data_IF_340863401337
#
_entry.id   IF_340863401337
#
_cell.length_a   1.000
_cell.length_b   1.000
_cell.length_c   1.000
_cell.angle_alpha   90.00
_cell.angle_beta   90.00
_cell.angle_gamma   90.00
#
_symmetry.space_group_name_H-M   'P 1'
#
loop_
_entity.id
_entity.type
_entity.pdbx_description
1 polymer ?
#
# COMPACT_ATOMS: atom_id res chain seq x y z
N UNK A 1 -14.86 28.68 -53.99
CA UNK A 1 -14.94 27.89 -53.04
C UNK A 1 -13.71 26.63 -53.30
N UNK A 2 -14.06 26.05 -54.36
CA UNK A 2 -13.35 24.93 -54.25
C UNK A 2 -11.28 25.03 -54.39
N UNK A 3 -10.60 25.75 -54.37
CA UNK A 3 -9.64 26.28 -53.76
C UNK A 3 -9.00 26.23 -51.87
N UNK A 4 -10.44 27.13 -51.23
CA UNK A 4 -10.36 27.43 -50.10
C UNK A 4 -10.57 26.11 -49.29
N UNK A 5 -11.78 25.41 -50.15
CA UNK A 5 -11.71 23.91 -49.32
C UNK A 5 -10.86 23.07 -49.41
N UNK A 6 -9.87 23.22 -50.48
CA UNK A 6 -8.80 21.84 -50.63
C UNK A 6 -7.87 22.77 -49.36
N UNK A 7 -7.59 23.84 -49.09
CA UNK A 7 -6.82 24.37 -48.18
C UNK A 7 -7.03 23.94 -46.51
N UNK A 8 -8.10 24.17 -46.60
CA UNK A 8 -9.02 23.83 -44.99
C UNK A 8 -9.04 22.12 -45.16
N UNK A 9 -9.07 21.53 -45.97
CA UNK A 9 -9.16 20.26 -45.62
C UNK A 9 -7.65 19.53 -45.44
N UNK A 10 -6.87 19.92 -46.31
CA UNK A 10 -5.40 20.13 -46.13
C UNK A 10 -4.61 20.07 -45.17
N UNK A 11 -4.84 21.41 -44.13
CA UNK A 11 -4.72 22.14 -43.14
C UNK A 11 -5.45 21.33 -41.74
N UNK A 12 -6.14 20.23 -41.98
CA UNK A 12 -7.27 19.53 -40.68
C UNK A 12 -6.88 18.40 -41.15
N UNK A 13 -6.02 17.92 -42.30
CA UNK A 13 -5.38 16.63 -42.28
C UNK A 13 -4.05 16.66 -42.03
N UNK A 14 -3.40 17.67 -42.47
CA UNK A 14 -1.92 17.74 -41.13
C UNK A 14 -2.07 17.88 -39.90
N UNK A 15 -2.89 18.44 -38.99
CA UNK A 15 -3.37 18.91 -37.82
C UNK A 15 -3.90 17.75 -37.01
N UNK A 16 -4.70 16.47 -37.76
CA UNK A 16 -5.01 15.04 -37.53
C UNK A 16 -3.77 14.78 -37.75
N UNK A 17 -2.81 14.31 -38.41
CA UNK A 17 -1.94 13.65 -38.75
C UNK A 17 -0.69 13.81 -37.75
N UNK A 18 -0.59 15.38 -37.22
CA UNK A 18 0.37 15.48 -36.30
C UNK A 18 -0.12 15.26 -34.67
N UNK A 19 -1.57 14.84 -34.81
CA UNK A 19 -2.00 14.75 -33.47
C UNK A 19 -1.86 13.11 -33.05
N UNK A 20 -2.23 12.53 -33.91
CA UNK A 20 -1.66 11.02 -34.28
C UNK A 20 -0.35 10.78 -34.00
N UNK A 21 0.36 11.60 -34.72
CA UNK A 21 2.14 10.88 -34.60
C UNK A 21 2.70 11.52 -33.03
N UNK A 22 1.97 12.17 -32.17
CA UNK A 22 2.04 12.64 -31.07
C UNK A 22 1.60 11.70 -30.09
N UNK A 23 0.35 11.56 -30.54
CA UNK A 23 -0.09 9.98 -29.46
C UNK A 23 0.88 8.81 -29.69
N UNK A 24 0.59 8.31 -30.95
CA UNK A 24 1.92 6.87 -31.29
C UNK A 24 3.14 7.41 -30.43
N UNK A 25 3.38 8.50 -30.49
CA UNK A 25 4.99 9.01 -30.16
C UNK A 25 5.18 8.87 -28.85
N UNK A 26 4.18 9.29 -28.04
CA UNK A 26 3.48 9.04 -26.57
C UNK A 26 3.29 7.63 -25.73
N UNK A 27 2.61 6.94 -26.89
CA UNK A 27 2.26 5.82 -26.50
C UNK A 27 3.87 4.46 -26.57
N UNK A 28 4.43 5.11 -27.59
CA UNK A 28 5.56 4.33 -27.98
C UNK A 28 6.74 4.35 -26.98
N UNK A 29 6.66 5.83 -26.30
CA UNK A 29 7.25 6.66 -24.95
C UNK A 29 7.03 5.32 -24.29
N UNK A 30 6.07 5.13 -23.36
CA UNK A 30 5.32 5.07 -22.46
C UNK A 30 5.88 2.89 -22.69
N UNK A 31 5.82 2.79 -23.99
CA UNK A 31 6.16 1.22 -23.88
C UNK A 31 7.33 1.09 -23.84
N UNK A 32 8.03 1.86 -23.84
CA UNK A 32 10.01 1.70 -24.37
C UNK A 32 10.33 1.76 -22.53
N UNK A 33 9.52 2.94 -21.91
CA UNK A 33 9.88 3.31 -20.72
C UNK A 33 9.21 1.54 -20.19
N UNK A 34 8.67 0.76 -19.80
CA UNK A 34 7.68 -0.64 -19.50
C UNK A 34 8.84 -1.46 -19.31
N UNK A 35 9.12 -1.46 -17.92
CA UNK A 35 10.15 -2.91 -17.43
C UNK A 35 9.51 -3.47 -16.05
N UNK A 36 9.65 -4.74 -16.06
CA UNK A 36 9.54 -5.46 -14.56
C UNK A 36 10.75 -5.16 -13.81
N UNK A 37 10.57 -5.07 -12.37
CA UNK A 37 11.58 -5.97 -11.53
C UNK A 37 11.84 -7.04 -11.49
N UNK A 38 12.95 -7.72 -11.61
CA UNK A 38 12.71 -8.75 -11.61
C UNK A 38 12.37 -9.78 -10.29
N UNK A 39 11.86 -10.87 -10.47
CA UNK A 39 11.28 -11.86 -9.15
C UNK A 39 12.53 -12.41 -8.64
N UNK A 40 12.52 -12.49 -7.20
CA UNK A 40 14.05 -12.86 -6.04
C UNK A 40 14.82 -11.97 -6.35
N UNK A 41 14.59 -10.31 -6.06
CA UNK A 41 15.78 -9.41 -6.46
C UNK A 41 16.13 -9.26 -5.00
N UNK A 42 17.37 -9.60 -4.45
CA UNK A 42 18.29 -9.41 -3.42
C UNK A 42 17.98 -7.87 -2.93
N UNK A 43 18.29 -7.85 -1.96
CA UNK A 43 17.59 -6.04 -1.50
C UNK A 43 18.87 -5.71 -0.77
N UNK A 44 19.62 -4.73 -0.73
CA UNK A 44 20.40 -4.06 -0.42
C UNK A 44 19.89 -3.50 1.67
N UNK A 45 20.48 -4.46 2.36
CA UNK A 45 20.10 -4.22 3.79
C UNK A 45 21.16 -2.99 4.18
N UNK A 46 20.85 -1.93 4.98
CA UNK A 46 21.34 -0.71 5.65
C UNK A 46 21.55 -0.96 6.29
N UNK A 47 22.62 -1.52 7.02
CA UNK A 47 22.77 -2.24 8.59
C UNK A 47 23.20 -1.30 9.36
N UNK A 48 22.48 -0.51 10.39
CA UNK A 48 22.49 0.23 11.18
C UNK A 48 22.35 -0.22 12.22
N UNK A 49 21.80 -1.24 12.69
CA UNK A 49 21.22 -2.35 14.17
C UNK A 49 22.75 -2.67 15.02
N UNK A 50 22.66 -3.30 15.60
CA UNK A 50 24.01 -3.76 16.68
C UNK A 50 22.87 -5.08 17.11
N UNK A 51 21.68 -5.16 17.39
CA UNK A 51 20.95 -6.24 18.30
C UNK A 51 20.51 -7.33 17.88
N UNK A 52 20.62 -8.10 18.45
CA UNK A 52 20.12 -9.63 18.02
C UNK A 52 19.05 -9.97 18.85
N UNK A 53 18.01 -10.69 17.91
CA UNK A 53 16.37 -10.82 19.07
C UNK A 53 16.66 -11.93 19.59
N UNK A 54 16.17 -11.49 20.88
CA UNK A 54 15.66 -12.38 22.08
C UNK A 54 14.67 -12.91 22.05
N UNK A 55 14.37 -14.61 21.72
CA UNK A 55 13.08 -14.64 21.26
C UNK A 55 11.76 -14.32 22.85
N UNK A 56 12.54 -14.25 24.26
CA UNK A 56 11.72 -14.45 25.44
C UNK A 56 11.03 -12.72 25.59
N UNK A 57 11.10 -12.37 24.64
CA UNK A 57 10.26 -10.91 24.50
C UNK A 57 8.61 -10.57 23.87
N UNK A 58 7.93 -10.00 23.98
CA UNK A 58 7.11 -9.16 23.40
C UNK A 58 7.89 -8.43 22.56
N UNK A 59 7.22 -8.22 21.16
CA UNK A 59 7.79 -7.19 20.51
C UNK A 59 6.00 -6.39 19.74
N UNK A 60 6.87 -5.45 19.23
CA UNK A 60 6.14 -4.54 18.90
C UNK A 60 5.88 -4.37 16.84
N UNK A 61 5.11 -4.51 16.41
CA UNK A 61 5.35 -3.85 14.71
C UNK A 61 4.01 -2.98 14.35
N UNK A 62 4.16 -2.23 13.78
CA UNK A 62 4.00 -0.96 12.97
C UNK A 62 3.33 -1.54 11.32
N UNK A 63 2.38 -1.31 10.78
CA UNK A 63 2.03 -1.03 9.57
C UNK A 63 1.49 0.29 9.26
N UNK A 64 1.57 0.78 8.03
CA UNK A 64 1.46 2.59 7.85
C UNK A 64 1.35 2.50 6.17
N UNK A 65 0.14 2.76 5.66
CA UNK A 65 0.44 3.31 4.45
C UNK A 65 0.37 4.75 4.47
N UNK A 66 1.34 5.45 3.74
CA UNK A 66 1.25 7.06 3.97
C UNK A 66 1.29 7.79 2.47
N UNK A 67 0.25 6.71 1.85
CA UNK A 67 -0.56 7.63 0.44
C UNK A 67 0.74 8.88 -0.08
N UNK A 68 1.86 8.42 -0.67
CA UNK A 68 3.35 9.43 -0.86
C UNK A 68 2.55 10.69 -0.34
N UNK A 69 2.73 11.33 0.72
CA UNK A 69 2.33 12.09 1.38
C UNK A 69 1.29 13.31 0.70
N UNK A 70 0.60 12.75 0.27
CA UNK A 70 -0.70 13.73 -0.74
C UNK A 70 -1.85 13.62 -0.05
N UNK A 71 -2.18 12.16 1.03
CA UNK A 71 -3.74 11.91 1.19
C UNK A 71 -4.11 12.77 2.16
N UNK A 72 -3.96 14.14 2.71
CA UNK A 72 -4.08 14.75 3.64
C UNK A 72 -5.53 15.24 3.70
N UNK A 73 -6.04 15.44 4.41
CA UNK A 73 -7.64 15.92 4.79
C UNK A 73 -8.46 16.91 3.85
N UNK A 74 -7.41 17.05 3.17
CA UNK A 74 -8.28 18.20 1.72
C UNK A 74 -8.10 17.85 0.53
N UNK A 75 -7.49 16.95 0.72
CA UNK A 75 -6.85 15.55 -0.83
C UNK A 75 -8.19 14.94 -1.22
N UNK A 76 -8.07 14.78 -2.60
CA UNK A 76 -9.04 13.52 -2.98
C UNK A 76 -8.40 13.04 -4.28
N UNK A 77 -8.05 11.65 -4.75
CA UNK A 77 -7.44 11.20 -6.17
C UNK A 77 -8.49 10.67 -6.76
N UNK A 78 -8.06 11.18 -8.18
CA UNK A 78 -8.51 11.21 -9.64
C UNK A 78 -8.71 10.31 -9.66
N UNK A 79 -8.53 8.81 -9.63
CA UNK A 79 -8.65 7.91 -10.05
C UNK A 79 -9.74 7.22 -9.06
N UNK A 80 -9.94 7.72 -7.95
CA UNK A 80 -10.78 7.00 -7.17
C UNK A 80 -12.69 7.68 -7.45
N UNK A 81 -13.53 6.81 -7.62
CA UNK A 81 -14.99 6.99 -7.57
C UNK A 81 -15.72 6.31 -6.94
N UNK A 82 -16.88 6.79 -6.43
CA UNK A 82 -17.75 6.30 -5.74
C UNK A 82 -18.99 6.84 -6.37
N UNK A 83 -20.41 6.08 -4.88
CA UNK A 83 -21.49 6.38 -5.17
C UNK A 83 -21.81 7.21 -3.47
N UNK A 84 -22.65 7.99 -3.26
CA UNK A 84 -23.23 8.40 -2.04
C UNK A 84 -24.61 7.44 -1.95
N UNK A 85 -25.65 7.32 -1.29
CA UNK A 85 -26.21 6.73 -0.60
C UNK A 85 -27.80 7.14 -1.38
N UNK A 86 -27.73 8.95 -2.07
CA UNK A 86 -28.46 9.27 -2.31
C UNK A 86 -28.24 8.72 -4.37
N UNK A 87 -27.13 8.21 -4.69
CA UNK A 87 -26.59 8.18 -6.06
C UNK A 87 -25.84 8.50 -6.88
N UNK A 88 -25.00 10.18 -6.15
CA UNK A 88 -24.72 10.97 -6.72
C UNK A 88 -23.68 10.63 -6.85
N UNK A 89 -22.67 10.27 -8.03
CA UNK A 89 -21.35 9.69 -8.21
C UNK A 89 -20.23 10.81 -7.72
N UNK A 90 -19.64 10.25 -7.09
CA UNK A 90 -18.42 11.15 -7.20
C UNK A 90 -17.32 10.93 -7.45
N UNK A 91 -16.20 11.86 -7.69
CA UNK A 91 -14.48 11.71 -8.57
C UNK A 91 -13.83 12.43 -7.64
N UNK A 92 -12.81 11.70 -7.51
CA UNK A 92 -11.50 12.27 -6.70
C UNK A 92 -10.93 13.52 -8.14
N UNK A 93 -10.17 14.48 -7.75
CA UNK A 93 -9.73 15.59 -8.61
C UNK A 93 -7.89 15.13 -8.96
N UNK A 94 -7.22 14.86 -8.01
CA UNK A 94 -5.78 15.53 -7.54
C UNK A 94 -4.87 14.43 -8.31
N UNK A 95 -4.04 14.84 -9.32
CA UNK A 95 -2.99 13.46 -9.70
C UNK A 95 -1.75 13.53 -8.51
N UNK A 96 -1.32 15.04 -8.24
CA UNK A 96 -0.43 15.61 -7.02
C UNK A 96 -0.65 15.47 -5.38
N UNK A 97 0.13 15.55 -4.95
CA UNK A 97 0.06 16.37 -3.61
C UNK A 97 0.02 17.68 -3.68
N UNK A 98 -0.34 18.41 -2.94
CA UNK A 98 -1.02 19.78 -3.44
C UNK A 98 0.11 21.01 -3.38
N UNK A 99 1.22 20.22 -2.40
CA UNK A 99 2.69 21.44 -2.53
C UNK A 99 3.58 20.34 -1.90
N UNK A 100 5.15 20.51 -2.31
CA UNK A 100 6.33 20.19 -1.76
C UNK A 100 6.50 20.35 -0.27
N UNK A 101 5.65 20.96 0.12
CA UNK A 101 5.83 21.40 2.41
C UNK A 101 5.02 20.47 2.56
N UNK A 102 3.94 20.53 2.10
CA UNK A 102 2.64 19.74 2.54
C UNK A 102 3.11 18.05 2.26
N UNK A 103 3.68 17.25 1.40
CA UNK A 103 4.37 16.09 1.32
C UNK A 103 5.61 16.15 2.76
N UNK A 104 6.10 17.27 2.61
CA UNK A 104 7.37 16.85 3.89
C UNK A 104 6.63 17.29 5.06
N UNK A 105 5.27 17.78 5.67
CA UNK A 105 4.87 17.58 6.49
C UNK A 105 4.14 16.52 7.08
N UNK A 106 3.55 15.79 6.00
CA UNK A 106 2.97 14.57 6.48
C UNK A 106 3.92 13.82 6.64
N UNK A 107 5.12 13.69 5.62
CA UNK A 107 6.00 12.68 6.35
C UNK A 107 6.40 12.36 7.39
N UNK A 108 7.04 13.87 7.72
CA UNK A 108 6.99 14.68 9.19
C UNK A 108 6.20 13.97 10.16
N UNK A 109 4.78 13.88 9.70
CA UNK A 109 3.91 13.15 11.25
C UNK A 109 3.82 12.06 11.04
N UNK A 110 3.61 11.41 10.02
CA UNK A 110 3.94 9.64 10.30
C UNK A 110 5.06 9.48 10.63
N UNK A 111 6.34 10.32 10.47
CA UNK A 111 7.86 9.89 11.14
C UNK A 111 7.36 9.76 12.49
N UNK A 112 7.18 10.97 13.05
CA UNK A 112 6.69 11.67 14.63
C UNK A 112 6.12 10.03 15.04
N UNK A 113 4.37 10.03 14.73
CA UNK A 113 3.66 8.99 15.34
C UNK A 113 4.32 7.98 15.70
N UNK A 114 5.28 7.22 14.82
CA UNK A 114 5.90 5.57 14.46
C UNK A 114 6.94 5.75 15.67
N UNK A 115 7.91 6.98 15.89
CA UNK A 115 8.51 7.33 16.87
C UNK A 115 7.73 7.05 18.22
N UNK A 116 7.01 7.79 18.38
CA UNK A 116 6.47 8.17 19.57
C UNK A 116 5.63 6.65 20.21
N UNK A 117 5.80 6.07 19.20
CA UNK A 117 5.13 4.04 19.89
C UNK A 117 6.42 3.67 20.07
N UNK A 118 7.53 4.04 19.47
CA UNK A 118 8.74 3.16 19.59
C UNK A 118 8.87 1.44 19.27
N UNK A 119 8.13 1.11 18.57
CA UNK A 119 7.85 0.18 17.99
C UNK A 119 9.42 -0.60 17.62
N UNK A 120 9.37 -2.08 17.38
CA UNK A 120 10.86 -3.02 16.92
C UNK A 120 10.79 -3.08 15.51
N UNK A 121 9.80 -2.81 15.13
CA UNK A 121 9.55 -3.16 13.57
C UNK A 121 8.57 -2.15 12.78
N UNK A 122 8.69 -2.19 11.35
CA UNK A 122 7.96 -1.04 11.18
C UNK A 122 7.76 -1.13 9.73
N UNK A 123 6.43 -0.99 9.00
CA UNK A 123 6.10 -1.28 7.73
C UNK A 123 5.94 -0.07 6.98
N UNK A 124 6.42 0.23 6.17
CA UNK A 124 5.52 1.56 5.22
C UNK A 124 5.53 1.07 3.71
N UNK A 125 4.20 1.37 3.41
CA UNK A 125 3.49 1.21 2.10
C UNK A 125 3.51 2.96 1.34
N UNK A 126 3.51 2.91 0.32
CA UNK A 126 3.67 4.05 -0.59
C UNK A 126 4.60 5.47 -0.50
N UNK A 127 5.98 4.51 -0.04
CA UNK A 127 7.19 5.28 0.08
C UNK A 127 7.49 5.49 -1.29
N UNK A 128 7.61 7.15 -1.61
CA UNK A 128 8.21 7.67 -3.14
C UNK A 128 9.37 7.92 -2.43
N UNK A 129 10.66 7.88 -3.42
CA UNK A 129 11.79 8.41 -3.31
C UNK A 129 12.04 9.51 -4.33
N UNK A 130 11.42 9.76 -5.46
CA UNK A 130 12.17 10.41 -6.82
C UNK A 130 10.70 10.58 -7.99
N UNK A 131 9.41 10.87 -6.97
CA UNK A 131 7.76 11.20 -8.08
C UNK A 131 7.99 12.02 -8.16
N UNK A 132 7.15 12.90 -9.45
CA UNK A 132 6.07 14.04 -9.74
C UNK A 132 5.51 13.76 -9.23
N UNK A 133 4.25 12.97 -8.68
CA UNK A 133 3.19 13.05 -7.76
C UNK A 133 3.33 13.56 -6.10
N UNK A 134 5.03 13.51 -5.13
CA UNK A 134 5.04 14.05 -4.17
C UNK A 134 6.23 14.76 -4.41
N UNK A 135 6.37 16.03 -5.51
CA UNK A 135 7.28 16.71 -5.56
C UNK A 135 9.07 16.32 -5.68
N UNK A 136 9.20 15.05 -5.91
CA UNK A 136 10.60 14.32 -5.93
C UNK A 136 11.35 14.46 -4.66
N UNK A 137 10.36 14.32 -3.39
CA UNK A 137 10.44 14.59 -2.36
C UNK A 137 10.82 13.08 -1.85
N UNK A 138 12.28 12.40 -1.16
CA UNK A 138 12.85 11.68 -0.96
C UNK A 138 12.07 11.05 -0.04
N UNK A 139 10.98 10.48 0.30
CA UNK A 139 10.27 10.17 1.86
C UNK A 139 10.96 8.58 2.18
N UNK A 140 11.67 7.71 1.41
CA UNK A 140 12.43 6.83 2.04
C UNK A 140 13.89 7.26 2.90
N UNK A 141 14.33 8.50 2.05
CA UNK A 141 15.96 8.88 2.85
C UNK A 141 15.37 9.52 4.29
N UNK A 142 13.87 10.60 4.58
CA UNK A 142 13.54 11.10 5.47
C UNK A 142 13.04 10.17 6.52
N UNK A 143 12.31 8.86 6.43
CA UNK A 143 12.26 7.68 7.60
C UNK A 143 13.52 7.33 7.51
N UNK A 144 14.24 6.69 6.73
CA UNK A 144 15.65 5.88 7.09
C UNK A 144 16.68 7.50 7.95
N UNK A 145 16.70 7.96 7.80
CA UNK A 145 17.23 8.94 8.62
C UNK A 145 16.73 9.51 10.16
N UNK A 146 15.39 9.45 9.87
CA UNK A 146 15.01 9.70 11.33
C UNK A 146 15.07 8.47 12.29
N UNK A 147 15.14 7.15 11.71
CA UNK A 147 15.76 5.89 12.21
C UNK A 147 16.57 5.68 11.96
N UNK A 148 17.81 6.10 12.14
CA UNK A 148 19.02 5.97 12.08
C UNK A 148 19.74 5.17 12.46
N UNK A 149 19.59 3.87 13.58
CA UNK A 149 19.81 3.14 14.47
C UNK A 149 19.06 1.77 13.82
N UNK A 150 18.16 1.52 13.34
CA UNK A 150 17.13 0.64 12.52
C UNK A 150 17.90 0.13 11.42
N UNK A 151 18.34 -1.32 11.47
CA UNK A 151 18.17 -1.59 9.43
C UNK A 151 17.15 -1.24 8.91
N UNK A 152 17.61 -1.57 7.54
CA UNK A 152 16.35 -0.87 7.11
C UNK A 152 16.83 -1.70 5.30
N UNK A 153 15.45 -1.62 4.93
CA UNK A 153 15.72 -2.09 3.41
C UNK A 153 14.13 -1.50 2.67
N UNK A 154 14.40 -1.16 1.45
CA UNK A 154 13.81 -0.70 0.23
C UNK A 154 13.02 -1.33 -0.85
N UNK A 155 12.22 -1.76 -0.98
CA UNK A 155 11.87 -2.49 -2.38
C UNK A 155 10.82 -1.75 -3.09
N UNK A 156 11.34 -1.49 -4.23
CA UNK A 156 10.29 -0.58 -5.51
C UNK A 156 9.25 -1.72 -5.85
N UNK A 157 7.75 -1.05 -5.46
CA UNK A 157 6.43 -2.00 -5.63
C UNK A 157 5.97 -1.40 -6.77
N UNK A 158 6.27 -0.01 -7.41
CA UNK A 158 5.41 0.86 -7.87
C UNK A 158 6.28 1.86 -8.85
N UNK A 159 6.90 1.78 -9.99
CA UNK A 159 6.86 3.11 -10.92
C UNK A 159 6.64 2.79 -12.54
N UNK A 160 6.42 3.98 -12.99
CA UNK A 160 6.21 4.35 -14.00
C UNK A 160 6.48 4.88 -15.01
N UNK A 161 6.26 5.47 -16.40
CA UNK A 161 6.59 6.17 -17.75
C UNK A 161 6.08 7.85 -16.61
N UNK A 162 6.40 9.01 -17.35
CA UNK A 162 5.50 9.93 -17.01
C UNK A 162 4.44 9.68 -18.02
N UNK A 163 3.22 9.60 -16.47
CA UNK A 163 1.88 9.75 -17.29
C UNK A 163 1.21 10.64 -17.24
N UNK A 164 0.97 11.15 -18.51
CA UNK A 164 -0.14 12.41 -18.84
C UNK A 164 -1.71 12.84 -18.41
N UNK A 165 -1.87 11.81 -17.32
CA UNK A 165 -3.69 11.44 -16.78
C UNK A 165 -3.41 12.31 -15.35
N UNK A 166 -4.17 12.72 -14.88
CA UNK A 166 -5.55 13.68 -15.49
C UNK A 166 -4.24 15.22 -16.12
N UNK A 167 -4.94 15.51 -17.13
CA UNK A 167 -4.43 15.95 -18.17
C UNK A 167 -3.89 17.84 -17.58
N UNK A 168 -5.21 18.55 -16.69
CA UNK A 168 -4.81 19.44 -15.91
C UNK A 168 -3.98 19.09 -14.83
N UNK A 169 -3.59 18.45 -14.14
CA UNK A 169 -2.70 17.91 -13.10
C UNK A 169 -1.98 16.26 -13.36
N UNK A 170 -1.52 16.15 -14.34
CA UNK A 170 -0.17 14.86 -14.44
C UNK A 170 0.09 14.30 -13.17
N UNK A 171 -0.29 13.13 -12.63
CA UNK A 171 0.94 12.14 -11.90
C UNK A 171 2.27 12.26 -12.37
N UNK A 172 2.54 12.46 -13.57
CA UNK A 172 3.98 11.99 -14.65
C UNK A 172 4.79 10.95 -13.90
N UNK A 173 5.37 11.37 -13.56
CA UNK A 173 6.87 9.67 -13.33
C UNK A 173 6.77 9.23 -11.92
N UNK A 174 6.35 8.18 -11.39
CA UNK A 174 6.42 7.60 -10.05
C UNK A 174 7.60 6.65 -10.00
N UNK A 175 8.13 6.72 -8.74
CA UNK A 175 8.83 5.47 -8.26
C UNK A 175 8.72 5.59 -6.53
N UNK A 176 8.17 4.12 -6.02
CA UNK A 176 7.74 4.08 -5.01
C UNK A 176 7.87 2.93 -4.49
N UNK A 177 7.86 2.63 -2.95
CA UNK A 177 7.89 1.09 -2.42
C UNK A 177 7.73 0.64 -1.19
N UNK A 178 8.14 0.14 -0.67
CA UNK A 178 7.82 -0.17 0.04
C UNK A 178 9.26 -0.33 1.48
N UNK A 179 9.06 0.03 2.79
CA UNK A 179 10.23 -0.05 3.54
C UNK A 179 9.72 -0.86 4.57
N UNK A 180 10.90 -1.53 5.24
CA UNK A 180 10.99 -2.16 6.22
C UNK A 180 11.98 -1.63 6.89
N UNK A 181 11.35 -1.62 8.50
CA UNK A 181 12.87 -1.03 9.46
C UNK A 181 12.86 -1.98 10.78
N UNK A 182 13.87 -1.98 11.16
CA UNK A 182 13.87 -2.84 12.35
C UNK A 182 14.95 -2.95 13.19
N UNK A 183 14.61 -2.81 14.59
CA UNK A 183 15.69 -2.40 15.75
C UNK A 183 17.19 -3.89 15.79
N UNK A 184 16.84 -4.83 14.92
CA UNK A 184 17.34 -6.15 15.32
C UNK A 184 17.87 -6.08 13.77
N UNK A 185 18.92 -6.79 13.71
CA UNK A 185 20.00 -7.31 12.65
C UNK A 185 19.42 -7.97 11.47
N UNK A 186 18.84 -7.07 10.75
CA UNK A 186 18.29 -7.92 9.08
C UNK A 186 19.47 -8.97 8.65
N UNK A 187 19.14 -10.40 8.36
CA UNK A 187 20.23 -10.92 7.76
C UNK A 187 20.11 -10.76 6.47
N UNK A 188 18.68 -10.64 5.82
CA UNK A 188 18.99 -11.02 4.38
C UNK A 188 17.59 -10.61 4.03
N UNK A 189 17.47 -9.66 2.76
CA UNK A 189 15.95 -9.30 2.17
C UNK A 189 16.28 -9.59 0.82
N UNK A 190 14.74 -10.11 0.61
CA UNK A 190 13.82 -10.43 -0.80
C UNK A 190 13.14 -9.65 -1.38
N UNK A 191 12.85 -8.97 -3.08
CA UNK A 191 11.84 -8.44 -3.50
C UNK A 191 11.23 -9.65 -4.06
N UNK A 192 10.12 -10.20 -4.23
CA UNK A 192 8.96 -11.29 -4.20
C UNK A 192 7.92 -10.52 -5.62
N UNK A 193 7.83 -10.72 -6.82
CA UNK A 193 6.64 -9.97 -7.31
C UNK A 193 5.62 -11.01 -7.47
N UNK A 194 4.54 -10.09 -7.18
CA UNK A 194 3.11 -10.22 -7.55
C UNK A 194 2.83 -10.13 -8.51
N UNK A 195 1.61 -11.18 -9.64
CA UNK A 195 1.09 -11.14 -10.76
C UNK A 195 0.68 -9.76 -10.75
N UNK A 196 0.48 -9.46 -12.10
CA UNK A 196 -0.21 -8.27 -12.24
C UNK A 196 -0.71 -8.52 -13.17
N UNK A 197 -1.90 -7.49 -13.82
CA UNK A 197 -2.71 -7.34 -14.97
C UNK A 197 -1.79 -7.35 -16.40
N UNK A 198 -2.42 -8.14 -17.05
CA UNK A 198 -1.67 -8.62 -18.92
C UNK A 198 -2.19 -6.94 -20.01
N UNK A 199 -3.58 -6.35 -19.02
CA UNK A 199 -3.81 -4.98 -20.17
C UNK A 199 -3.06 -4.16 -19.79
N UNK A 200 -4.42 -3.02 -20.22
CA UNK A 200 -3.73 -1.52 -20.17
C UNK A 200 -3.31 -1.01 -18.76
N UNK A 201 -3.62 -1.61 -17.67
CA UNK A 201 -4.08 -1.18 -16.44
C UNK A 201 -2.56 -1.72 -15.81
N UNK A 202 -1.91 -2.74 -16.09
CA UNK A 202 -0.41 -2.72 -15.87
C UNK A 202 0.16 -1.89 -16.12
N UNK A 203 0.15 -0.30 -16.50
CA UNK A 203 0.67 0.96 -16.55
C UNK A 203 0.44 1.33 -15.01
N UNK A 204 -0.85 1.27 -14.70
CA UNK A 204 -1.08 1.36 -13.07
C UNK A 204 -0.89 1.01 -12.32
N UNK A 205 -0.20 -0.44 -11.81
CA UNK A 205 -0.64 -1.65 -11.17
C UNK A 205 1.12 -2.02 -11.42
N UNK A 206 2.04 -1.37 -12.04
CA UNK A 206 3.45 -1.69 -12.19
C UNK A 206 4.25 -1.81 -10.47
N UNK A 207 4.64 -3.42 -10.79
CA UNK A 207 6.00 -4.09 -10.00
C UNK A 207 5.26 -4.26 -8.43
N UNK A 208 3.98 -4.64 -8.31
CA UNK A 208 3.33 -5.07 -7.07
C UNK A 208 4.18 -5.99 -6.45
N UNK A 209 4.43 -6.08 -5.44
CA UNK A 209 5.45 -7.04 -4.72
C UNK A 209 5.44 -7.08 -3.41
N UNK A 210 6.20 -7.98 -3.04
CA UNK A 210 6.26 -7.87 -1.23
C UNK A 210 7.60 -7.80 -0.93
N UNK A 211 8.22 -7.39 0.27
CA UNK A 211 9.64 -7.51 0.56
C UNK A 211 9.72 -8.49 1.43
N UNK A 212 10.48 -9.29 1.70
CA UNK A 212 10.82 -10.46 2.71
C UNK A 212 12.14 -10.01 3.24
N UNK A 213 12.00 -9.75 4.50
CA UNK A 213 13.20 -9.62 5.51
C UNK A 213 13.34 -10.56 6.34
N UNK A 214 14.86 -11.54 6.77
CA UNK A 214 15.05 -12.45 7.76
C UNK A 214 15.78 -12.11 8.71
N UNK A 215 15.13 -12.29 10.03
CA UNK A 215 16.29 -11.60 11.50
C UNK A 215 16.07 -12.96 12.08
N UNK A 216 17.03 -13.83 12.70
CA UNK A 216 17.83 -14.78 13.16
C UNK A 216 17.13 -14.77 14.26
N UNK A 217 16.83 -16.20 14.96
CA UNK A 217 15.94 -16.44 15.99
C UNK A 217 17.22 -17.45 17.12
N UNK A 218 17.50 -17.22 18.00
CA UNK A 218 18.03 -18.53 18.84
C UNK A 218 18.03 -19.54 18.71
N UNK A 219 16.65 -20.40 18.33
CA UNK A 219 16.38 -21.71 18.37
C UNK A 219 16.73 -22.28 16.69
N UNK A 220 17.55 -21.36 15.45
CA UNK A 220 17.97 -22.02 14.20
C UNK A 220 16.90 -21.12 13.17
N UNK A 221 15.70 -20.96 13.55
CA UNK A 221 14.69 -20.39 13.08
C UNK A 221 15.03 -18.93 12.90
N UNK A 222 13.98 -18.54 11.94
CA UNK A 222 14.06 -16.81 11.28
C UNK A 222 12.75 -16.52 11.72
N UNK A 223 12.73 -15.12 12.34
CA UNK A 223 11.28 -14.27 12.07
C UNK A 223 11.39 -13.97 10.05
N UNK A 224 10.18 -14.28 9.98
CA UNK A 224 10.23 -13.70 8.29
C UNK A 224 9.26 -12.59 8.20
N UNK A 225 9.46 -11.16 8.16
CA UNK A 225 9.06 -10.37 8.14
C UNK A 225 8.91 -9.75 6.67
N UNK A 226 7.33 -9.90 6.16
CA UNK A 226 6.57 -9.68 4.74
C UNK A 226 6.09 -8.44 4.80
N UNK A 227 6.58 -7.65 4.35
CA UNK A 227 5.78 -5.76 3.85
C UNK A 227 5.66 -5.98 2.98
N UNK A 228 4.10 -5.87 2.89
CA UNK A 228 3.10 -6.22 1.43
C UNK A 228 2.50 -5.01 1.33
N UNK A 229 2.55 -4.95 0.15
CA UNK A 229 0.88 -4.03 -0.79
C UNK A 229 0.46 -4.39 -1.92
N UNK A 230 -0.59 -5.06 -2.03
CA UNK A 230 -1.40 -5.82 -3.09
C UNK A 230 -2.07 -4.60 -3.65
N UNK A 231 -2.84 -4.86 -5.01
CA UNK A 231 -3.44 -4.38 -5.65
C UNK A 231 -4.44 -3.65 -5.99
N UNK A 232 -4.91 -2.55 -6.01
CA UNK A 232 -6.06 -1.65 -5.31
C UNK A 232 -6.97 -1.86 -6.63
N UNK A 233 -6.69 -1.56 -7.57
CA UNK A 233 -7.46 -1.41 -9.10
C UNK A 233 -8.01 -3.11 -9.70
N UNK A 234 -8.40 -3.31 -9.39
CA UNK A 234 -8.97 -4.67 -9.66
C UNK A 234 -9.99 -5.46 -10.32
N UNK A 235 -10.65 -5.17 -11.38
CA UNK A 235 -12.20 -5.49 -12.10
C UNK A 235 -12.34 -6.55 -11.72
N UNK A 236 -13.09 -7.25 -10.91
CA UNK A 236 -13.30 -8.79 -10.37
C UNK A 236 -12.54 -8.99 -9.74
N UNK A 237 -11.67 -8.47 -9.13
CA UNK A 237 -10.62 -9.34 -7.98
C UNK A 237 -9.82 -10.59 -8.51
N UNK A 238 -9.80 -10.65 -9.84
CA UNK A 238 -9.00 -11.79 -10.55
C UNK A 238 -7.38 -11.56 -10.51
N UNK A 239 -7.06 -10.91 -10.28
CA UNK A 239 -5.25 -9.97 -10.17
C UNK A 239 -4.92 -10.59 -8.96
N UNK A 240 -5.80 -9.92 -7.86
CA UNK A 240 -5.61 -9.99 -6.29
C UNK A 240 -5.98 -11.37 -5.72
N UNK A 241 -7.00 -12.28 -6.56
CA UNK A 241 -6.87 -13.45 -6.02
C UNK A 241 -5.77 -14.37 -5.91
N UNK A 242 -4.74 -14.37 -7.41
CA UNK A 242 -3.62 -14.87 -7.62
C UNK A 242 -2.76 -14.05 -6.63
N UNK A 243 -2.61 -12.76 -6.20
CA UNK A 243 -1.58 -12.19 -5.39
C UNK A 243 -1.85 -13.03 -4.03
N UNK A 244 -3.27 -13.65 -3.74
CA UNK A 244 -3.39 -14.41 -2.97
C UNK A 244 -2.81 -15.47 -2.63
N UNK A 245 -2.83 -16.36 -3.99
CA UNK A 245 -2.31 -17.31 -3.90
C UNK A 245 -0.86 -17.76 -3.79
N UNK A 246 -0.18 -16.55 -3.96
CA UNK A 246 0.87 -16.23 -3.96
C UNK A 246 1.92 -16.20 -2.58
N UNK A 247 1.21 -15.17 -1.72
CA UNK A 247 1.28 -15.20 -0.46
C UNK A 247 0.92 -16.26 0.03
N UNK A 248 -0.33 -17.08 0.14
CA UNK A 248 -0.53 -18.28 0.88
C UNK A 248 0.71 -19.51 0.61
N UNK A 249 1.28 -19.40 -1.32
CA UNK A 249 2.32 -20.30 -1.40
C UNK A 249 3.68 -19.94 -0.61
N UNK A 250 3.99 -19.02 -0.73
CA UNK A 250 5.22 -18.43 0.26
C UNK A 250 5.26 -18.32 1.99
N UNK A 251 3.59 -18.39 2.55
CA UNK A 251 3.84 -18.09 3.77
C UNK A 251 3.80 -19.96 4.22
N UNK A 252 3.00 -20.90 3.99
CA UNK A 252 3.17 -22.13 4.10
C UNK A 252 4.94 -22.72 4.04
N UNK A 253 5.35 -22.62 2.87
CA UNK A 253 6.64 -23.17 2.87
C UNK A 253 7.30 -22.23 3.74
N UNK A 254 7.30 -21.13 4.46
CA UNK A 254 8.15 -20.27 5.67
C UNK A 254 7.74 -21.42 7.00
N UNK A 255 6.44 -21.23 6.80
CA UNK A 255 6.33 -21.85 8.23
C UNK A 255 6.11 -23.99 8.28
N UNK A 256 6.18 -24.46 7.23
CA UNK A 256 6.98 -26.01 6.83
C UNK A 256 8.63 -25.91 7.42
N UNK A 257 9.38 -24.35 7.10
CA UNK A 257 10.67 -24.58 7.61
C UNK A 257 10.98 -24.28 8.74
N UNK A 258 10.00 -24.23 9.70
CA UNK A 258 9.21 -23.85 10.78
C UNK A 258 9.68 -22.21 11.63
N UNK A 259 9.83 -21.90 10.33
CA UNK A 259 9.85 -20.31 11.08
C UNK A 259 8.96 -19.23 11.08
N UNK A 260 8.87 -18.32 11.93
CA UNK A 260 8.12 -17.13 12.44
C UNK A 260 7.73 -16.69 11.34
N UNK A 261 6.43 -16.05 10.93
CA UNK A 261 5.88 -15.26 9.46
C UNK A 261 5.30 -14.22 10.48
N UNK A 262 5.58 -13.06 9.85
CA UNK A 262 4.70 -12.08 9.83
C UNK A 262 4.34 -11.26 8.84
N UNK A 263 3.07 -11.10 7.92
CA UNK A 263 2.75 -10.89 6.60
C UNK A 263 1.62 -9.46 7.14
N UNK A 264 2.30 -8.25 6.76
CA UNK A 264 1.59 -7.28 7.05
C UNK A 264 1.63 -5.49 5.71
N UNK A 265 0.22 -5.28 5.80
CA UNK A 265 0.68 -4.25 5.20
C UNK A 265 -0.39 -3.81 4.26
N UNK A 266 -0.81 -3.07 3.53
CA UNK A 266 -2.00 -2.86 3.06
C UNK A 266 -2.68 -3.73 1.95
N UNK A 267 -3.62 -4.64 2.01
CA UNK A 267 -3.94 -5.69 1.69
C UNK A 267 -5.09 -5.85 0.49
N UNK A 268 -5.57 -3.99 0.41
CA UNK A 268 -7.17 -3.67 -0.28
C UNK A 268 -7.92 -4.79 -0.21
N UNK A 269 -8.03 -5.11 0.53
CA UNK A 269 -9.21 -6.08 1.06
C UNK A 269 -9.69 -5.89 2.57
N UNK A 270 -11.09 -5.68 2.49
CA UNK A 270 -11.61 -5.53 4.02
C UNK A 270 -11.44 -6.81 4.43
N UNK A 271 -10.76 -6.57 6.28
CA UNK A 271 -10.11 -7.71 6.71
C UNK A 271 -11.36 -8.26 7.95
N UNK A 272 -12.38 -7.27 8.07
CA UNK A 272 -12.80 -7.28 8.92
C UNK A 272 -14.70 -8.16 8.34
N UNK A 273 -15.26 -7.75 7.52
CA UNK A 273 -16.37 -8.18 7.04
C UNK A 273 -16.81 -9.72 7.07
N UNK A 274 -15.79 -11.04 6.71
CA UNK A 274 -16.05 -12.41 6.87
C UNK A 274 -14.70 -12.66 7.47
N UNK A 275 -14.42 -11.75 8.87
CA UNK A 275 -14.16 -12.45 9.66
C UNK A 275 -14.69 -12.96 10.93
N UNK A 276 -14.83 -14.17 11.72
CA UNK A 276 -15.62 -15.02 12.40
C UNK A 276 -15.77 -14.15 13.92
N UNK A 277 -14.79 -13.13 14.31
CA UNK A 277 -14.56 -12.64 15.42
C UNK A 277 -15.17 -11.10 15.58
N UNK A 278 -15.31 -10.73 14.24
CA UNK A 278 -16.11 -9.07 14.21
C UNK A 278 -17.28 -9.23 13.00
N UNK A 279 -18.48 -10.56 13.37
CA UNK A 279 -19.80 -10.24 13.27
C UNK A 279 -20.69 -9.58 14.69
N UNK A 280 -21.01 -8.67 13.66
CA UNK A 280 -22.12 -7.58 14.43
C UNK A 280 -23.44 -8.03 14.20
N UNK A 281 -24.48 -7.78 15.32
CA UNK A 281 -25.86 -7.80 15.05
C UNK A 281 -26.38 -6.29 14.80
N UNK A 282 -27.27 -6.01 13.89
CA UNK A 282 -27.72 -5.15 13.13
C UNK A 282 -27.73 -4.32 14.15
N UNK A 283 -26.90 -3.09 14.02
CA UNK A 283 -27.23 -1.56 14.87
C UNK A 283 -26.54 -1.87 16.24
N UNK A 284 -24.98 -2.73 16.02
CA UNK A 284 -24.13 -2.78 16.89
C UNK A 284 -22.94 -2.54 16.35
N UNK A 285 -22.70 -2.42 15.44
CA UNK A 285 -21.38 -2.00 15.10
C UNK A 285 -20.63 -1.16 15.69
N UNK A 286 -19.67 -0.89 15.38
CA UNK A 286 -18.67 0.35 15.59
C UNK A 286 -19.25 1.98 15.27
N UNK A 287 -19.59 2.80 15.70
CA UNK A 287 -19.61 4.27 15.03
C UNK A 287 -18.89 4.59 13.85
N UNK A 288 -17.94 4.02 13.72
CA UNK A 288 -17.01 4.83 12.36
C UNK A 288 -17.53 3.84 11.07
N UNK A 289 -18.65 2.68 12.01
CA UNK A 289 -18.72 1.86 10.11
C UNK A 289 -20.11 2.56 9.87
N UNK A 290 -20.84 3.85 10.31
CA UNK A 290 -21.72 4.63 9.64
C UNK A 290 -21.75 5.98 9.11
N UNK A 291 -21.44 5.71 7.23
CA UNK A 291 -21.48 6.48 6.49
C UNK A 291 -22.45 6.26 5.50
N UNK A 292 -22.39 8.13 4.99
CA UNK A 292 -23.48 7.96 3.96
C UNK A 292 -22.97 7.22 2.19
N UNK A 293 -21.66 7.03 2.06
CA UNK A 293 -21.54 6.47 1.00
C UNK A 293 -21.18 5.13 0.53
N UNK A 294 -21.94 4.78 -0.35
CA UNK A 294 -21.95 3.44 -0.89
C UNK A 294 -20.62 2.56 -0.68
N UNK A 295 -20.52 1.38 -0.34
CA UNK A 295 -19.26 0.56 -0.16
C UNK A 295 -18.39 0.94 -2.00
N UNK A 296 -16.93 0.89 -2.24
CA UNK A 296 -16.53 0.80 -3.50
C UNK A 296 -16.62 -0.33 -3.72
N UNK A 297 -16.20 -0.30 -5.68
CA UNK A 297 -17.01 -1.56 -6.21
C UNK A 297 -15.51 -2.19 -5.78
N UNK A 298 -14.32 -1.72 -6.07
CA UNK A 298 -12.89 -2.24 -5.88
C UNK A 298 -13.39 -2.76 -4.50
N UNK A 299 -13.56 -2.62 -3.80
CA UNK A 299 -13.07 -3.20 -2.40
C UNK A 299 -13.54 -4.64 -2.29
N UNK A 300 -12.91 -5.58 -2.18
CA UNK A 300 -13.34 -7.34 -2.26
C UNK A 300 -13.33 -7.55 -0.58
N UNK A 301 -13.41 -8.16 -0.08
CA UNK A 301 -12.81 -8.96 1.57
C UNK A 301 -12.61 -9.82 1.53
N UNK A 302 -11.44 -10.22 2.38
CA UNK A 302 -10.58 -11.75 2.39
C UNK A 302 -11.53 -12.46 2.38
N UNK A 303 -12.15 -13.96 2.00
CA UNK A 303 -12.60 -14.96 2.56
C UNK A 303 -11.55 -16.07 2.98
N UNK A 304 -12.14 -16.21 4.39
CA UNK A 304 -11.19 -16.71 5.74
C UNK A 304 -11.42 -18.21 5.45
N UNK A 305 -11.89 -18.71 4.36
CA UNK A 305 -12.10 -20.20 4.29
C UNK A 305 -11.58 -20.44 3.18
N UNK A 306 -11.15 -19.16 2.21
CA UNK A 306 -10.50 -19.94 0.93
C UNK A 306 -9.37 -19.16 0.91
N UNK A 307 -9.27 -18.02 1.24
CA UNK A 307 -8.16 -17.32 0.83
C UNK A 307 -6.72 -17.42 2.21
N UNK A 308 -7.24 -18.05 3.02
CA UNK A 308 -6.23 -18.25 4.34
C UNK A 308 -6.05 -19.90 4.76
N UNK A 309 -5.03 -19.85 5.05
CA UNK A 309 -4.60 -21.45 5.15
C UNK A 309 -4.38 -21.76 6.93
N UNK A 310 -4.52 -23.22 7.20
CA UNK A 310 -4.63 -23.62 8.44
C UNK A 310 -3.50 -23.00 9.45
N UNK A 311 -2.48 -22.97 8.54
CA UNK A 311 -1.45 -22.13 9.36
C UNK A 311 -1.52 -20.67 9.63
N UNK A 312 -2.25 -19.87 9.46
CA UNK A 312 -2.43 -18.77 9.56
C UNK A 312 -3.43 -18.03 10.08
N UNK A 313 -3.02 -16.88 10.78
CA UNK A 313 -4.08 -16.11 12.13
C UNK A 313 -3.97 -14.39 11.27
N UNK A 314 -5.57 -14.26 10.79
CA UNK A 314 -5.54 -12.76 11.04
C UNK A 314 -5.33 -11.98 12.05
N UNK A 315 -4.49 -10.99 12.52
CA UNK A 315 -4.34 -9.88 13.98
C UNK A 315 -4.82 -9.01 12.97
N UNK A 316 -6.17 -8.27 13.14
CA UNK A 316 -6.67 -7.46 13.06
C UNK A 316 -7.36 -6.60 14.25
N UNK A 317 -7.84 -5.13 14.33
CA UNK A 317 -8.76 -4.84 15.00
C UNK A 317 -10.11 -4.09 14.55
N UNK A 318 -11.48 -3.76 15.23
CA UNK A 318 -12.50 -3.12 14.79
C UNK A 318 -12.28 -1.55 15.48
N UNK A 319 -11.33 -1.07 16.13
CA UNK A 319 -11.37 -0.30 17.31
C UNK A 319 -11.99 1.01 16.27
N UNK A 320 -11.08 1.35 14.94
CA UNK A 320 -10.90 2.58 14.31
C UNK A 320 -11.09 2.04 12.83
N UNK A 321 -11.03 2.81 11.91
CA UNK A 321 -11.22 2.48 10.45
C UNK A 321 -9.55 2.37 10.01
N UNK A 322 -8.46 1.86 9.19
CA UNK A 322 -7.44 2.13 8.68
C UNK A 322 -7.49 2.72 7.52
N UNK A 323 -8.53 2.95 6.96
CA UNK A 323 -8.54 2.93 5.51
C UNK A 323 -9.87 3.97 5.01
N UNK A 324 -9.40 5.56 4.55
CA UNK A 324 -10.64 5.95 4.08
C UNK A 324 -11.13 6.39 2.47
N UNK A 325 -11.96 6.23 1.94
CA UNK A 325 -12.13 6.49 0.49
C UNK A 325 -11.50 7.71 0.44
N UNK A 326 -11.15 8.05 -1.05
CA UNK A 326 -10.13 9.41 -1.29
C UNK A 326 -10.94 9.95 -2.85
N UNK A 327 -12.07 9.87 -3.26
CA UNK A 327 -12.60 10.31 -3.83
C UNK A 327 -13.29 11.46 -3.82
N UNK A 328 -13.60 11.83 -2.32
CA UNK A 328 -13.98 13.37 -1.66
C UNK A 328 -12.44 13.39 -0.61
N UNK A 329 -12.75 14.58 -0.23
CA UNK A 329 -11.99 15.21 0.93
C UNK A 329 -12.48 15.06 1.61
N UNK A 330 -11.59 14.71 2.91
CA UNK A 330 -12.05 14.28 4.10
C UNK A 330 -12.90 15.30 4.97
N UNK A 331 -12.20 16.58 4.80
CA UNK A 331 -12.76 17.80 4.93
C UNK A 331 -14.29 18.29 4.52
N UNK A 332 -15.26 18.45 5.55
CA UNK A 332 -16.15 18.56 5.37
C UNK A 332 -17.78 17.16 4.78
N UNK A 333 -16.60 16.20 4.80
CA UNK A 333 -17.46 14.70 4.43
C UNK A 333 -16.94 13.88 5.69
N UNK A 334 -16.36 14.25 6.86
CA UNK A 334 -15.47 13.11 7.80
C UNK A 334 -16.82 12.25 8.57
N UNK A 335 -18.15 12.15 7.95
CA UNK A 335 -19.17 11.15 8.89
C UNK A 335 -19.88 10.60 7.07
N UNK A 336 -19.32 11.01 5.66
CA UNK A 336 -19.82 10.83 4.76
C UNK A 336 -18.82 9.49 4.00
N UNK A 337 -17.44 9.67 3.84
CA UNK A 337 -16.89 9.33 3.18
C UNK A 337 -16.98 7.33 3.86
N UNK A 338 -16.83 6.94 2.65
CA UNK A 338 -16.33 5.02 2.98
C UNK A 338 -15.17 4.70 3.84
N UNK A 339 -15.15 4.04 4.72
CA UNK A 339 -14.08 3.48 5.86
C UNK A 339 -14.31 2.30 5.82
N UNK A 340 -12.78 1.44 6.04
CA UNK A 340 -12.61 -0.41 6.08
C UNK A 340 -11.52 -0.15 6.68
N UNK A 341 -10.95 -1.38 7.09
CA UNK A 341 -9.92 -2.32 7.44
C UNK A 341 -9.25 -3.11 6.48
N UNK A 342 -8.18 -2.38 6.00
CA UNK A 342 -7.79 -2.94 4.73
C UNK A 342 -5.86 -2.89 5.23
N UNK A 343 -5.41 -2.95 5.83
CA UNK A 343 -3.99 -2.67 7.17
C UNK A 343 -4.34 -3.66 8.19
N UNK A 344 -3.43 -4.64 7.84
CA UNK A 344 -3.22 -5.51 9.29
C UNK A 344 -2.20 -6.27 8.98
N UNK A 345 -2.29 -7.63 10.01
CA UNK A 345 -1.27 -8.58 9.77
C UNK A 345 -1.88 -10.01 9.12
N UNK A 346 -1.20 -10.63 8.78
CA UNK A 346 -1.39 -12.60 9.23
C UNK A 346 -0.08 -12.59 9.54
N UNK A 347 -0.29 -13.87 10.57
CA UNK A 347 0.83 -14.25 11.30
C UNK A 347 0.87 -15.93 11.34
N UNK A 348 2.20 -16.56 11.59
CA UNK A 348 2.09 -17.86 11.66
C UNK A 348 1.19 -18.19 13.14
N UNK A 349 0.65 -19.50 13.03
CA UNK A 349 0.50 -19.90 14.89
C UNK A 349 1.46 -19.71 15.82
N UNK A 350 2.63 -20.34 15.37
CA UNK A 350 3.95 -20.24 16.32
C UNK A 350 4.28 -18.85 16.69
N UNK A 351 3.44 -17.81 16.40
CA UNK A 351 3.23 -16.47 16.78
C UNK A 351 2.24 -16.20 17.85
N UNK A 352 2.32 -15.93 18.83
CA UNK A 352 1.29 -15.40 19.68
C UNK A 352 0.73 -13.77 19.96
N UNK A 353 -0.31 -13.41 19.58
CA UNK A 353 -0.86 -12.37 18.79
C UNK A 353 -1.27 -11.94 20.70
N UNK A 354 -0.67 -10.89 21.22
CA UNK A 354 -0.85 -10.52 22.11
C UNK A 354 -1.69 -9.14 22.43
N UNK A 355 -2.03 -8.34 21.07
CA UNK A 355 -3.16 -7.23 21.05
C UNK A 355 -2.53 -6.39 19.59
N UNK A 356 -3.70 -6.31 19.11
CA UNK A 356 -4.02 -5.09 18.05
C UNK A 356 -4.77 -4.03 17.70
N UNK A 357 -4.09 -2.93 17.76
CA UNK A 357 -5.09 -1.83 17.81
C UNK A 357 -4.56 -0.84 16.42
N UNK A 358 -5.52 -0.35 15.97
CA UNK A 358 -5.79 0.73 14.71
C UNK A 358 -5.77 2.08 15.90
N UNK A 359 -4.20 2.49 15.10
CA UNK A 359 -4.36 3.96 15.62
C UNK A 359 -5.14 5.16 14.80
N UNK A 360 -5.91 5.57 16.15
CA UNK A 360 -6.93 6.47 15.19
C UNK A 360 -6.14 7.69 15.41
N UNK A 361 -5.85 8.18 14.06
CA UNK A 361 -4.98 9.62 13.96
C UNK A 361 -6.02 11.12 13.39
N UNK A 362 -7.16 10.69 13.27
CA UNK A 362 -8.39 11.10 12.33
C UNK A 362 -7.74 11.37 10.62
N UNK A 363 -6.72 10.76 10.44
CA UNK A 363 -6.61 10.83 8.60
C UNK A 363 -5.44 11.82 8.61
N UNK A 364 -4.99 11.93 9.44
CA UNK A 364 -4.19 13.76 9.34
C UNK A 364 -3.18 13.72 8.54
N UNK A 365 -2.23 12.39 7.82
CA UNK A 365 -1.24 12.63 7.81
C UNK A 365 -0.92 11.50 6.15
N UNK A 366 -2.68 10.62 6.15
CA UNK A 366 -2.35 9.74 5.14
C UNK A 366 -3.72 9.27 5.03
N UNK A 367 -4.36 8.24 3.69
CA UNK A 367 -6.01 8.27 3.63
C UNK A 367 -5.77 6.75 4.59
N UNK A 368 -4.90 6.68 5.20
CA UNK A 368 -4.57 5.38 6.18
C UNK A 368 -4.16 5.48 7.63
N UNK A 369 -4.35 4.91 8.37
CA UNK A 369 -3.96 4.87 10.04
C UNK A 369 -3.21 3.90 10.19
N UNK A 370 -1.96 4.27 11.12
CA UNK A 370 -1.05 3.21 11.14
C UNK A 370 -1.69 1.98 12.28
N UNK A 371 -1.23 0.76 12.01
CA UNK A 371 -1.90 -0.56 12.66
C UNK A 371 -0.77 -1.36 13.61
N UNK A 372 -0.79 -1.39 15.01
CA UNK A 372 -0.19 -2.11 15.87
C UNK A 372 -0.36 -3.30 15.98
N UNK A 373 1.13 -4.35 16.08
CA UNK A 373 0.32 -5.57 16.20
C UNK A 373 1.74 -5.48 17.50
N UNK A 374 1.63 -6.19 18.92
CA UNK A 374 2.08 -6.68 19.79
C UNK A 374 1.95 -8.23 19.85
N UNK A 375 2.87 -8.78 20.15
CA UNK A 375 3.29 -10.14 19.72
C UNK A 375 4.31 -10.99 20.22
N UNK A 376 4.22 -12.26 20.81
CA UNK A 376 5.54 -12.90 21.39
C UNK A 376 5.72 -13.98 20.46
N UNK A 377 6.99 -15.05 20.32
CA UNK A 377 7.63 -15.52 19.67
C UNK A 377 7.11 -16.97 20.84
N UNK A 378 5.98 -17.77 20.10
CA UNK A 378 5.62 -19.21 20.50
C UNK A 378 7.09 -19.82 20.80
N UNK A 379 7.04 -21.09 22.12
CA UNK A 379 7.78 -21.66 22.14
C UNK A 379 7.94 -23.16 20.57
N UNK A 380 8.67 -22.88 19.94
CA UNK A 380 9.04 -23.76 18.78
C UNK A 380 9.01 -25.12 18.99
N UNK A 381 7.72 -25.91 18.55
CA UNK A 381 7.40 -27.18 18.62
C UNK A 381 8.87 -28.29 18.30
#
# INVERSE_FOLDING_TARGET
MKKITKRILGGLGITLGSVVAIIVGYVGYVLIQYNRIEDNLILDVHKNSNLDLDANKVFTISTYNIGFGAYRPNYSFFMDEGYMADGTKVVGKSGKAELKESVIEATEGVIKEIQELDVDFAFYQEVDTNSTRSHHVNQNEMICDAFSHYDNVHAINYHSAYLLYPFSDPIGKSNSGLTTLSKYKIKEAIRKSYPISSGFDKFFDLDRCFSVSRISVNNNQDLVLVNSHMSAYDEGGKIRAKQIEVMKSFFDEEVNKGNYVIFGGDFNHDLLKDNPKFQYEEGKEPEWMHFTQLKPDWLASIDYEKDLTENMQVAVSDNAPTCRDADLPLIGYENDLYKSVIDGFIVSNNIEVVDVINIDNGFEYSDHQPVILRFSLGEGN
#
